data_IF_989018269166
#
_entry.id   IF_989018269166
#
_cell.length_a   1.000
_cell.length_b   1.000
_cell.length_c   1.000
_cell.angle_alpha   90.00
_cell.angle_beta   90.00
_cell.angle_gamma   90.00
#
_symmetry.space_group_name_H-M   'P 1'
#
loop_
_entity.id
_entity.type
_entity.pdbx_description
1 polymer ?
#
# COMPACT_ATOMS: atom_id res chain seq x y z
N UNK A 1 7.98 -21.17 15.16
CA UNK A 1 7.30 -20.57 14.44
C UNK A 1 5.30 -21.05 14.92
N UNK A 2 4.89 -19.99 15.53
CA UNK A 2 3.46 -19.91 15.61
C UNK A 2 2.97 -20.65 14.43
N UNK A 3 1.91 -21.37 14.27
CA UNK A 3 1.29 -21.26 13.14
C UNK A 3 0.53 -20.72 13.19
N UNK A 4 0.73 -19.34 12.27
CA UNK A 4 -0.16 -17.92 12.22
C UNK A 4 -0.35 -17.98 10.59
N UNK A 5 -2.08 -17.28 10.72
CA UNK A 5 -2.00 -17.24 8.82
C UNK A 5 -2.98 -16.05 9.33
N UNK A 6 -2.60 -14.94 8.64
CA UNK A 6 -4.18 -13.80 8.09
C UNK A 6 -4.91 -13.90 7.00
N UNK A 7 -6.22 -14.20 7.37
CA UNK A 7 -7.09 -14.23 6.43
C UNK A 7 -7.81 -13.52 5.37
N UNK A 8 -7.73 -12.42 6.18
CA UNK A 8 -8.62 -10.76 6.19
C UNK A 8 -7.55 -9.67 7.06
N UNK A 9 -7.22 -8.69 6.28
CA UNK A 9 -6.86 -7.18 7.15
C UNK A 9 -7.35 -5.97 6.69
N UNK A 10 -8.67 -5.74 6.90
CA UNK A 10 -8.97 -4.45 6.10
C UNK A 10 -9.29 -3.27 6.87
N UNK A 11 -9.05 -2.31 6.29
CA UNK A 11 -9.29 -0.84 6.92
C UNK A 11 -10.97 -0.64 7.42
N UNK A 12 -10.84 -0.22 8.53
CA UNK A 12 -12.35 0.49 9.02
C UNK A 12 -12.36 1.51 9.53
N UNK A 13 -11.49 2.15 10.07
CA UNK A 13 -11.65 3.82 10.68
C UNK A 13 -10.50 4.10 11.05
N UNK A 14 -10.04 5.61 10.58
CA UNK A 14 -8.74 6.03 11.16
C UNK A 14 -9.23 7.51 11.74
N UNK A 15 -8.97 7.36 12.55
CA UNK A 15 -8.33 8.92 13.86
C UNK A 15 -7.05 9.63 13.51
N UNK A 16 -7.53 10.69 13.45
CA UNK A 16 -6.42 11.19 13.37
C UNK A 16 -6.37 12.89 14.04
N UNK A 17 -5.39 13.14 15.03
CA UNK A 17 -5.52 14.05 15.87
C UNK A 17 -4.47 14.75 16.01
N UNK A 18 -4.19 16.67 15.71
CA UNK A 18 -3.30 17.37 16.07
C UNK A 18 -2.40 16.64 14.42
N UNK A 19 -2.91 16.03 13.71
CA UNK A 19 -1.46 15.90 12.18
C UNK A 19 -2.00 16.31 11.45
N UNK A 20 -0.81 16.70 10.14
CA UNK A 20 -0.72 17.80 9.50
C UNK A 20 -1.95 18.85 9.38
N UNK A 21 -3.24 18.69 8.59
CA UNK A 21 -3.75 19.99 8.48
C UNK A 21 -4.72 19.73 9.43
N UNK A 22 -4.75 18.70 9.93
CA UNK A 22 -6.34 18.31 10.81
C UNK A 22 -5.95 18.49 12.72
N UNK A 23 -5.98 19.46 12.76
CA UNK A 23 -5.13 20.28 13.83
C UNK A 23 -6.18 20.40 14.88
N UNK A 24 -7.55 20.50 14.84
CA UNK A 24 -8.95 21.16 15.76
C UNK A 24 -8.65 20.07 16.09
N UNK A 25 -9.72 19.08 16.05
CA UNK A 25 -10.51 18.40 16.70
C UNK A 25 -10.62 17.19 15.99
N UNK A 26 -10.68 15.79 16.69
CA UNK A 26 -9.86 14.46 15.92
C UNK A 26 -11.10 14.10 14.50
N UNK A 27 -10.06 13.91 13.85
CA UNK A 27 -10.76 13.51 12.33
C UNK A 27 -10.75 12.05 12.22
N UNK A 28 -12.22 11.91 11.98
CA UNK A 28 -12.45 10.63 11.46
C UNK A 28 -12.54 10.08 9.78
N UNK A 29 -12.06 9.47 9.73
CA UNK A 29 -12.68 8.80 8.54
C UNK A 29 -13.50 7.28 8.35
N UNK A 30 -14.48 7.01 8.35
CA UNK A 30 -15.11 5.33 7.96
C UNK A 30 -14.33 4.67 6.67
N UNK A 31 -13.62 3.76 6.58
CA UNK A 31 -13.58 3.24 5.44
C UNK A 31 -14.38 1.68 4.35
N UNK A 32 -15.78 1.87 5.90
CA UNK A 32 -16.82 0.93 5.41
C UNK A 32 -18.45 1.51 4.02
N UNK A 33 -18.73 0.88 4.01
CA UNK A 33 -20.01 1.07 2.81
C UNK A 33 -21.03 1.78 3.69
N UNK A 34 -22.28 1.74 2.90
CA UNK A 34 -23.68 2.26 3.97
C UNK A 34 -24.13 0.93 4.67
N UNK A 35 -23.46 -0.14 3.75
CA UNK A 35 -23.84 -1.81 5.09
C UNK A 35 -22.43 -2.25 6.36
N UNK A 36 -22.00 -1.05 6.32
CA UNK A 36 -20.70 -1.21 7.53
C UNK A 36 -19.74 -2.45 6.96
N UNK A 37 -19.33 -2.73 5.54
CA UNK A 37 -18.94 -3.29 4.84
C UNK A 37 -17.29 -3.03 4.40
N UNK A 38 -16.20 -3.52 5.19
CA UNK A 38 -15.07 -2.55 4.53
C UNK A 38 -14.84 -2.13 3.23
N UNK A 39 -14.29 -1.49 2.99
CA UNK A 39 -14.40 -1.54 1.25
C UNK A 39 -12.94 -2.07 0.82
N UNK A 40 -13.38 -2.26 -0.25
CA UNK A 40 -12.33 -2.63 -0.95
C UNK A 40 -11.37 -2.06 -2.29
N UNK A 41 -11.86 -1.04 -2.76
CA UNK A 41 -11.84 0.12 -3.03
C UNK A 41 -12.00 1.65 -2.49
N UNK A 42 -11.43 1.98 -2.49
CA UNK A 42 -11.66 3.57 -1.76
C UNK A 42 -11.19 4.79 -2.25
N UNK A 43 -11.84 5.75 -2.58
CA UNK A 43 -11.14 7.11 -3.17
C UNK A 43 -11.26 8.57 -1.51
N UNK A 44 -10.30 9.05 -1.67
CA UNK A 44 -10.31 9.88 -0.86
C UNK A 44 -9.93 11.25 -1.59
N UNK A 45 -11.04 12.38 -1.26
CA UNK A 45 -11.45 13.22 -1.91
C UNK A 45 -10.88 14.79 -1.46
N UNK A 46 -10.53 15.80 -2.13
CA UNK A 46 -10.34 17.14 -1.58
C UNK A 46 -9.48 18.15 -2.36
N UNK A 47 -9.34 19.02 -2.13
CA UNK A 47 -8.73 20.49 -2.67
C UNK A 47 -7.19 20.12 -2.40
N UNK A 48 -6.09 20.55 -3.33
CA UNK A 48 -4.88 20.39 -2.71
C UNK A 48 -4.14 20.97 -0.98
N UNK A 49 -3.42 20.19 -0.62
CA UNK A 49 -3.21 20.71 0.48
C UNK A 49 -3.80 20.17 1.60
N UNK A 50 -5.31 19.78 1.61
CA UNK A 50 -6.29 19.39 2.57
C UNK A 50 -5.96 18.21 3.21
N UNK A 51 -4.79 17.32 3.18
CA UNK A 51 -4.39 16.39 4.01
C UNK A 51 -4.70 14.66 3.32
N UNK A 52 -4.83 14.52 1.89
CA UNK A 52 -4.99 13.20 1.16
C UNK A 52 -3.82 12.43 1.36
N UNK A 53 -2.65 13.39 1.24
CA UNK A 53 -1.00 12.80 1.77
C UNK A 53 -0.86 12.06 3.09
N UNK A 54 -1.34 13.25 4.22
CA UNK A 54 -1.21 13.18 5.46
C UNK A 54 -1.98 11.69 5.63
N UNK A 55 -3.02 11.43 5.41
CA UNK A 55 -3.76 10.20 5.47
C UNK A 55 -3.44 8.85 5.12
N UNK A 56 -2.75 9.14 3.67
CA UNK A 56 -2.21 7.81 3.65
C UNK A 56 -0.51 7.56 3.92
N UNK A 57 0.53 8.82 4.58
CA UNK A 57 1.68 8.58 5.00
C UNK A 57 1.20 8.31 6.33
N UNK A 58 -0.14 8.39 7.47
CA UNK A 58 -0.15 7.86 8.44
C UNK A 58 -0.48 6.60 8.45
N UNK A 59 -1.21 5.83 7.32
CA UNK A 59 -1.65 4.34 7.23
C UNK A 59 -0.88 3.82 6.75
N UNK A 60 0.47 4.32 6.21
CA UNK A 60 2.04 4.02 5.59
C UNK A 60 2.64 3.46 7.16
N UNK A 61 2.84 4.46 7.78
CA UNK A 61 3.59 4.50 9.20
C UNK A 61 3.19 3.75 10.15
N UNK A 62 1.99 3.44 10.52
CA UNK A 62 1.23 2.35 11.44
C UNK A 62 1.75 1.30 10.70
N UNK A 63 1.37 1.18 9.18
CA UNK A 63 1.62 -0.20 8.60
C UNK A 63 3.63 -0.90 8.83
N UNK A 64 3.96 0.19 8.68
CA UNK A 64 5.52 0.11 8.92
C UNK A 64 5.84 -0.45 10.85
N UNK A 65 5.56 0.45 11.79
CA UNK A 65 5.80 0.43 12.64
C UNK A 65 5.21 -0.99 13.43
N UNK A 66 4.13 -1.33 12.86
CA UNK A 66 3.52 -2.81 13.46
C UNK A 66 4.91 -4.34 12.97
N UNK A 67 5.23 -4.35 11.89
CA UNK A 67 6.56 -4.82 11.33
C UNK A 67 7.80 -4.34 11.87
N UNK A 68 7.73 -3.60 13.08
CA UNK A 68 8.88 -2.82 13.31
C UNK A 68 9.44 -3.26 15.01
N UNK A 69 10.40 -3.90 15.28
CA UNK A 69 10.62 -4.48 17.11
C UNK A 69 10.88 -3.29 17.90
N UNK A 70 11.75 -2.21 17.35
CA UNK A 70 12.05 -0.99 18.29
C UNK A 70 12.39 -0.05 17.38
N UNK A 71 11.26 0.95 16.60
CA UNK A 71 11.42 2.14 15.93
C UNK A 71 12.13 3.11 17.22
N UNK A 72 12.89 4.06 16.77
CA UNK A 72 13.59 4.46 17.10
C UNK A 72 12.94 6.51 16.74
N UNK A 73 11.65 6.31 16.39
CA UNK A 73 10.99 7.71 16.18
C UNK A 73 9.69 6.85 15.24
N UNK A 74 8.71 7.48 15.29
CA UNK A 74 7.69 7.18 14.08
C UNK A 74 7.48 7.77 12.97
N UNK A 75 8.26 8.83 12.60
CA UNK A 75 8.74 9.45 11.45
C UNK A 75 8.05 10.13 10.57
N UNK A 76 6.96 10.81 11.35
CA UNK A 76 5.97 11.86 11.06
C UNK A 76 6.65 12.78 12.07
N UNK A 77 6.29 14.04 11.83
CA UNK A 77 7.13 14.97 12.42
C UNK A 77 5.85 15.53 13.80
N UNK A 78 4.75 15.88 13.22
CA UNK A 78 3.64 15.91 14.67
C UNK A 78 3.95 14.86 15.45
N UNK A 79 4.28 13.69 15.12
CA UNK A 79 4.15 12.27 16.40
C UNK A 79 5.23 12.32 16.90
N UNK A 80 6.59 13.21 15.97
CA UNK A 80 7.59 12.69 16.81
C UNK A 80 7.73 14.14 17.69
N UNK A 81 7.11 15.20 17.37
CA UNK A 81 7.59 16.38 18.11
C UNK A 81 6.41 16.00 19.20
N UNK A 82 5.41 14.88 19.67
CA UNK A 82 4.89 14.52 20.52
C UNK A 82 3.43 15.36 20.86
N UNK A 83 2.91 15.68 19.66
CA UNK A 83 1.66 16.78 19.66
C UNK A 83 0.48 15.73 19.34
N UNK A 84 0.67 15.38 17.70
CA UNK A 84 0.29 14.51 17.24
C UNK A 84 -0.30 12.73 17.59
N UNK A 85 -1.78 12.47 17.28
CA UNK A 85 -1.77 11.30 17.85
C UNK A 85 -3.03 10.86 16.75
N UNK A 86 -2.51 9.50 16.33
CA UNK A 86 -3.42 8.32 15.55
C UNK A 86 -3.78 7.17 15.81
N UNK A 87 -4.64 6.89 15.54
CA UNK A 87 -5.55 5.14 15.52
C UNK A 87 -5.97 5.06 14.29
N UNK A 88 -5.44 3.85 13.76
CA UNK A 88 -6.21 2.87 12.88
C UNK A 88 -6.10 1.52 12.95
N UNK A 89 -7.70 1.48 12.82
CA UNK A 89 -8.55 0.43 13.04
C UNK A 89 -8.67 -0.16 12.04
N UNK A 90 -8.65 -2.09 12.05
CA UNK A 90 -8.24 -2.83 10.94
C UNK A 90 -9.08 -3.68 11.59
N UNK A 91 -10.38 -4.26 10.45
CA UNK A 91 -10.89 -6.16 10.93
C UNK A 91 -9.95 -6.82 10.05
N UNK A 92 -9.57 -7.52 11.04
CA UNK A 92 -8.57 -8.87 11.08
C UNK A 92 -9.33 -10.33 11.23
N UNK A 93 -9.41 -11.42 10.48
CA UNK A 93 -9.59 -12.82 10.32
C UNK A 93 -7.67 -13.41 10.62
N UNK A 94 -7.53 -14.04 11.93
CA UNK A 94 -6.50 -14.77 11.82
C UNK A 94 -6.51 -16.21 12.37
N UNK A 95 -6.00 -17.20 12.03
CA UNK A 95 -5.62 -18.32 12.42
C UNK A 95 -4.58 -18.05 13.86
N UNK A 96 -5.34 -18.60 14.72
CA UNK A 96 -3.76 -18.33 15.86
C UNK A 96 -3.90 -19.22 16.78
N UNK A 97 -3.18 -20.22 17.39
CA UNK A 97 -3.18 -21.31 18.16
C UNK A 97 -4.08 -22.47 17.72
N UNK A 98 -4.61 -22.47 16.98
CA UNK A 98 -5.41 -23.60 16.21
C UNK A 98 -6.93 -23.39 16.51
N UNK A 99 -7.58 -22.21 15.89
CA UNK A 99 -8.46 -21.34 15.92
C UNK A 99 -8.53 -20.15 15.28
N UNK A 100 -9.54 -20.13 14.48
CA UNK A 100 -10.04 -18.86 13.61
C UNK A 100 -10.30 -17.48 14.94
N UNK A 101 -9.56 -16.72 15.08
CA UNK A 101 -10.19 -15.32 15.09
C UNK A 101 -10.52 -14.53 14.23
N UNK A 102 -11.80 -13.51 14.55
CA UNK A 102 -12.06 -12.30 13.93
C UNK A 102 -11.95 -11.00 15.00
N UNK A 103 -10.72 -10.06 14.51
CA UNK A 103 -10.67 -8.89 15.62
C UNK A 103 -10.59 -7.58 15.00
N UNK A 104 -11.13 -6.81 15.59
CA UNK A 104 -10.63 -5.44 15.78
C UNK A 104 -9.13 -5.09 16.22
N UNK A 105 -7.99 -4.72 15.28
CA UNK A 105 -6.82 -4.75 15.80
C UNK A 105 -7.08 -2.75 15.98
N UNK A 106 -6.38 -2.04 16.77
CA UNK A 106 -6.01 -1.07 16.58
C UNK A 106 -4.98 -0.54 16.08
N UNK A 107 -3.98 -0.28 15.33
CA UNK A 107 -2.97 0.50 15.47
C UNK A 107 -2.64 2.02 15.86
N UNK A 108 -1.68 2.42 16.86
CA UNK A 108 -1.36 3.34 17.56
C UNK A 108 -0.39 3.72 17.51
N UNK A 109 -0.04 5.20 17.07
CA UNK A 109 1.11 6.15 17.18
C UNK A 109 0.57 7.53 17.59
N UNK A 110 2.07 8.09 18.61
CA UNK A 110 1.85 9.43 19.04
C UNK A 110 1.45 9.68 20.46
N UNK A 111 0.90 11.02 21.21
CA UNK A 111 1.00 11.19 21.92
C UNK A 111 -0.69 10.39 22.54
N UNK A 112 -0.30 9.07 22.62
CA UNK A 112 -1.44 8.52 23.91
C UNK A 112 -1.18 8.44 25.16
N UNK A 113 -2.52 8.21 25.59
CA UNK A 113 -2.54 8.53 27.24
C UNK A 113 -2.36 7.08 27.73
N UNK A 114 -3.11 7.37 28.93
CA UNK A 114 -3.17 5.78 29.54
C UNK A 114 -4.47 4.94 29.40
N UNK A 115 -5.35 5.51 28.62
CA UNK A 115 -6.38 5.52 28.05
C UNK A 115 -5.64 4.88 26.44
N UNK A 116 -5.43 3.68 26.39
CA UNK A 116 -4.96 3.87 24.68
C UNK A 116 -5.57 3.51 23.62
N UNK A 117 -6.49 4.58 23.60
CA UNK A 117 -7.52 4.78 22.24
C UNK A 117 -8.15 5.98 22.04
N UNK A 118 -8.23 6.43 20.86
CA UNK A 118 -8.72 7.93 20.46
C UNK A 118 -10.44 7.35 20.05
N UNK A 119 -10.62 6.28 19.15
CA UNK A 119 -11.71 5.75 18.68
C UNK A 119 -11.99 4.83 19.55
N UNK A 120 -13.20 3.73 20.97
CA UNK A 120 -13.40 3.03 21.31
C UNK A 120 -14.10 1.97 20.73
N UNK A 121 -13.86 0.67 20.43
CA UNK A 121 -15.04 -0.25 19.60
C UNK A 121 -15.45 -1.49 20.80
N UNK A 122 -17.19 -0.56 20.98
CA UNK A 122 -18.13 -1.46 22.26
C UNK A 122 -18.66 -2.43 21.61
N UNK A 123 -18.86 -3.67 22.20
CA UNK A 123 -20.10 -4.47 22.08
C UNK A 123 -20.86 -4.31 20.96
N UNK A 124 -21.31 -3.33 21.11
CA UNK A 124 -22.21 -2.93 19.57
C UNK A 124 -21.51 -3.10 18.29
N UNK A 125 -20.74 -2.42 18.56
CA UNK A 125 -19.46 -2.07 16.90
C UNK A 125 -18.90 -3.33 16.65
N UNK A 126 -18.00 -4.27 17.92
CA UNK A 126 -17.99 -5.41 17.38
C UNK A 126 -19.12 -6.66 16.75
N UNK A 127 -20.38 -6.42 17.61
CA UNK A 127 -21.00 -7.39 16.68
C UNK A 127 -21.51 -6.84 15.46
N UNK A 128 -21.05 -5.55 15.40
CA UNK A 128 -21.60 -5.12 13.53
C UNK A 128 -20.70 -5.48 12.55
N UNK A 129 -19.13 -5.72 12.94
CA UNK A 129 -18.49 -6.18 12.35
C UNK A 129 -18.24 -8.02 12.35
N UNK A 130 -19.03 -8.50 13.11
CA UNK A 130 -18.94 -9.83 13.45
C UNK A 130 -17.61 -10.17 13.93
N UNK A 131 -17.07 -9.02 14.73
CA UNK A 131 -15.79 -9.11 15.17
C UNK A 131 -16.04 -10.04 16.78
N UNK A 132 -15.20 -10.71 17.68
CA UNK A 132 -15.23 -11.13 19.28
C UNK A 132 -14.41 -10.78 19.86
N UNK A 133 -13.15 -9.93 19.56
CA UNK A 133 -12.53 -9.02 20.38
C UNK A 133 -11.76 -7.60 20.18
N UNK A 134 -11.67 -6.86 20.62
CA UNK A 134 -10.78 -5.70 20.01
C UNK A 134 -9.45 -5.54 21.29
N UNK A 135 -8.03 -5.68 20.04
CA UNK A 135 -6.97 -5.17 20.50
C UNK A 135 -6.15 -4.62 19.77
N UNK A 136 -5.07 -4.10 20.51
CA UNK A 136 -4.28 -2.62 19.94
C UNK A 136 -2.97 -2.73 20.24
N UNK A 137 -2.04 -1.97 19.73
CA UNK A 137 -0.91 -2.34 19.01
C UNK A 137 -0.12 -1.03 18.72
N UNK A 138 1.02 -0.83 18.96
CA UNK A 138 1.93 0.34 18.30
C UNK A 138 2.42 0.86 19.36
N UNK A 139 3.14 2.45 19.40
CA UNK A 139 3.77 3.24 20.14
C UNK A 139 3.28 4.28 20.91
N UNK A 140 3.23 4.93 21.80
CA UNK A 140 3.45 6.13 22.36
C UNK A 140 4.15 6.55 23.15
N UNK A 141 4.29 8.25 22.77
CA UNK A 141 5.58 9.07 23.05
C UNK A 141 5.16 9.52 24.53
N UNK A 142 5.37 9.35 25.38
CA UNK A 142 5.10 10.52 26.41
C UNK A 142 6.17 11.37 27.05
N UNK A 143 7.47 11.12 26.77
CA UNK A 143 8.39 12.17 26.95
C UNK A 143 8.92 12.04 25.08
N UNK A 144 9.53 13.29 25.08
CA UNK A 144 9.67 13.81 23.68
C UNK A 144 11.35 12.67 23.63
N UNK A 145 11.10 11.70 22.29
CA UNK A 145 12.12 10.91 21.92
C UNK A 145 11.65 9.62 22.44
N UNK A 146 11.18 9.11 23.45
CA UNK A 146 11.27 7.60 23.67
C UNK A 146 10.04 7.14 23.18
N UNK A 147 9.93 6.33 22.84
CA UNK A 147 8.95 5.35 22.58
C UNK A 147 8.19 4.25 23.24
N UNK A 148 7.45 4.17 23.73
CA UNK A 148 7.66 2.77 24.48
C UNK A 148 5.76 1.76 23.87
N UNK A 149 6.17 0.79 23.68
CA UNK A 149 4.98 -0.09 23.15
C UNK A 149 3.67 0.11 24.20
N UNK A 150 2.27 0.11 23.20
CA UNK A 150 0.95 -0.19 23.48
C UNK A 150 0.79 -1.75 23.51
N UNK A 151 0.09 -2.08 24.83
CA UNK A 151 -0.34 -3.37 25.33
C UNK A 151 0.27 -4.43 24.86
N UNK A 152 1.66 -4.47 25.88
CA UNK A 152 2.93 -5.61 25.55
C UNK A 152 2.42 -7.04 26.12
N UNK A 153 1.50 -7.20 26.65
CA UNK A 153 0.58 -8.42 27.04
C UNK A 153 -0.50 -8.91 26.40
N UNK A 154 -0.43 -8.46 25.60
CA UNK A 154 -1.50 -9.31 24.49
C UNK A 154 -0.47 -10.53 23.62
N UNK A 155 -0.76 -11.79 24.01
CA UNK A 155 -0.12 -12.58 22.97
C UNK A 155 -0.40 -12.93 21.75
N UNK A 156 -1.76 -12.97 21.33
CA UNK A 156 -1.61 -12.55 20.18
C UNK A 156 -1.41 -11.70 19.28
N UNK A 157 -1.19 -10.24 19.76
CA UNK A 157 -1.01 -9.09 19.10
C UNK A 157 0.74 -9.21 18.83
N UNK A 158 1.27 -10.01 19.90
CA UNK A 158 2.74 -9.76 20.48
C UNK A 158 3.33 -11.13 18.91
N UNK A 159 2.33 -12.23 18.92
CA UNK A 159 2.80 -13.24 17.96
C UNK A 159 2.55 -12.67 16.55
N UNK A 160 1.48 -12.01 16.09
CA UNK A 160 1.85 -11.30 15.22
C UNK A 160 2.62 -10.15 14.44
N UNK A 161 3.18 -9.33 15.83
CA UNK A 161 4.19 -8.88 15.43
C UNK A 161 5.47 -9.08 15.13
N UNK A 162 5.81 -10.69 16.03
CA UNK A 162 6.94 -11.26 16.18
C UNK A 162 6.83 -12.23 14.73
N UNK A 163 5.55 -12.40 14.26
CA UNK A 163 5.63 -13.50 12.86
C UNK A 163 6.16 -11.50 11.24
N UNK A 164 5.61 -10.83 11.19
CA UNK A 164 6.40 -9.62 10.75
C UNK A 164 7.31 -9.45 10.69
N UNK A 165 8.06 -9.58 11.72
CA UNK A 165 9.39 -9.15 12.00
C UNK A 165 10.30 -10.14 11.52
N UNK A 166 10.04 -11.24 11.75
CA UNK A 166 10.58 -12.41 11.28
C UNK A 166 10.50 -12.43 9.81
N UNK A 167 9.56 -12.25 9.86
CA UNK A 167 9.42 -12.27 7.59
C UNK A 167 10.00 -11.47 7.32
N UNK A 168 10.16 -10.68 7.70
CA UNK A 168 11.11 -9.19 7.24
C UNK A 168 12.06 -9.75 6.22
N UNK A 169 12.09 -9.09 5.02
CA UNK A 169 12.87 -9.45 3.94
C UNK A 169 13.16 -11.54 3.54
N UNK A 170 11.66 -11.85 3.98
CA UNK A 170 11.58 -13.02 3.54
C UNK A 170 11.23 -12.78 1.68
N UNK A 171 12.65 -13.47 0.94
CA UNK A 171 11.93 -13.28 -0.40
C UNK A 171 10.53 -13.27 -0.81
N UNK A 172 10.18 -12.70 -2.06
CA UNK A 172 8.80 -13.54 -2.46
C UNK A 172 8.98 -14.70 -2.98
N UNK A 173 7.94 -15.24 -3.32
CA UNK A 173 7.68 -16.76 -3.83
C UNK A 173 7.83 -16.42 -5.47
N UNK A 174 7.28 -15.67 -6.06
CA UNK A 174 6.82 -15.33 -7.61
C UNK A 174 6.25 -13.52 -7.78
N UNK A 175 6.10 -13.77 -8.78
CA UNK A 175 5.51 -12.28 -9.17
C UNK A 175 3.60 -12.78 -9.78
N UNK A 176 3.55 -11.87 -8.23
CA UNK A 176 1.83 -11.79 -8.56
C UNK A 176 0.60 -13.05 -8.06
N UNK A 177 2.03 -13.95 -7.53
CA UNK A 177 1.07 -15.30 -7.08
C UNK A 177 1.52 -15.75 -5.23
N UNK A 178 2.14 -14.70 -4.80
CA UNK A 178 2.13 -14.68 -3.42
C UNK A 178 1.72 -15.50 -2.34
N UNK A 179 1.91 -16.38 -2.10
CA UNK A 179 1.22 -17.43 -1.18
C UNK A 179 1.65 -16.38 0.50
N UNK A 180 2.42 -15.69 0.73
CA UNK A 180 2.64 -15.06 1.89
C UNK A 180 0.97 -14.69 2.76
N UNK A 181 0.64 -14.96 3.62
CA UNK A 181 -0.12 -14.29 4.71
C UNK A 181 -0.74 -12.90 4.68
N UNK A 182 0.96 -12.69 5.29
CA UNK A 182 1.12 -11.38 6.40
C UNK A 182 0.88 -10.49 5.72
N UNK A 183 0.09 -9.10 6.07
CA UNK A 183 -0.37 -7.80 5.90
C UNK A 183 0.82 -7.47 4.80
N UNK A 184 0.68 -6.59 4.04
CA UNK A 184 1.71 -5.86 3.87
C UNK A 184 0.67 -4.23 2.77
N UNK A 185 1.63 -2.91 3.15
CA UNK A 185 1.30 -2.20 2.39
C UNK A 185 2.37 -1.51 1.33
N UNK A 186 1.73 -1.14 0.34
CA UNK A 186 2.21 -0.66 -0.79
C UNK A 186 2.08 1.24 -0.98
N UNK A 187 2.78 1.70 -0.73
CA UNK A 187 2.38 2.83 -0.87
C UNK A 187 3.29 3.47 -2.32
N UNK A 188 1.86 4.65 -2.98
CA UNK A 188 2.81 5.45 -4.46
C UNK A 188 2.41 6.64 -4.38
N UNK A 189 3.59 7.34 -3.43
CA UNK A 189 3.38 8.79 -4.24
C UNK A 189 3.32 9.57 -5.27
N UNK A 190 2.25 10.49 -5.22
CA UNK A 190 1.85 11.29 -6.19
C UNK A 190 2.45 11.20 -7.31
N UNK A 191 4.14 12.13 -7.31
CA UNK A 191 5.00 11.88 -8.36
C UNK A 191 5.39 10.50 -8.33
N UNK A 192 5.61 10.09 -9.70
CA UNK A 192 6.04 8.68 -10.13
C UNK A 192 6.60 8.47 -11.48
N UNK A 193 7.64 8.73 -11.84
CA UNK A 193 8.41 8.17 -12.63
C UNK A 193 9.50 7.26 -13.46
N UNK A 194 9.55 6.81 -13.91
CA UNK A 194 10.86 5.70 -14.57
C UNK A 194 11.94 7.03 -15.10
N UNK A 195 12.95 7.18 -14.06
CA UNK A 195 13.72 8.10 -14.60
C UNK A 195 14.78 7.35 -16.00
N UNK A 196 15.28 8.08 -16.49
CA UNK A 196 17.15 7.25 -16.50
C UNK A 196 18.21 7.22 -15.76
N UNK A 197 18.03 6.00 -15.70
CA UNK A 197 19.35 5.62 -14.91
C UNK A 197 21.11 6.29 -15.45
N UNK A 198 21.38 7.03 -14.73
CA UNK A 198 22.24 8.43 -15.15
C UNK A 198 23.67 7.74 -14.93
N UNK A 199 24.71 7.55 -15.69
CA UNK A 199 25.96 7.62 -15.11
C UNK A 199 26.50 6.36 -14.45
N UNK A 200 25.89 5.14 -15.02
CA UNK A 200 26.09 3.57 -15.00
C UNK A 200 26.93 3.18 -15.72
N UNK A 201 28.19 2.81 -16.48
CA UNK A 201 28.74 1.97 -17.34
C UNK A 201 28.33 0.37 -17.10
N UNK A 202 28.09 0.16 -15.78
CA UNK A 202 28.12 -1.35 -15.41
C UNK A 202 26.63 -1.25 -14.60
N UNK A 203 25.78 -2.17 -15.31
CA UNK A 203 24.69 -2.60 -14.99
C UNK A 203 24.70 -4.20 -13.72
N UNK A 204 24.98 -4.02 -12.93
CA UNK A 204 25.10 -5.43 -12.33
C UNK A 204 24.13 -6.19 -12.05
N UNK A 205 23.29 -7.53 -12.15
CA UNK A 205 22.64 -8.13 -11.50
C UNK A 205 23.00 -8.23 -9.90
N UNK A 206 21.95 -6.96 -9.57
CA UNK A 206 22.28 -6.83 -8.09
C UNK A 206 20.34 -7.17 -7.39
N UNK A 207 20.72 -7.49 -6.17
CA UNK A 207 19.21 -7.51 -5.43
C UNK A 207 18.71 -5.73 -5.22
N UNK A 208 17.12 -6.12 -5.78
CA UNK A 208 16.80 -4.81 -5.60
C UNK A 208 16.75 -4.26 -3.95
N UNK A 209 16.89 -3.07 -4.10
CA UNK A 209 16.53 -1.91 -2.72
C UNK A 209 15.26 -2.64 -1.81
N UNK A 210 14.11 -2.78 -2.36
CA UNK A 210 12.97 -3.13 -1.89
C UNK A 210 12.55 -4.99 -2.29
N UNK A 211 13.49 -5.47 -2.04
CA UNK A 211 13.21 -7.47 -2.37
C UNK A 211 13.09 -7.65 -1.09
N UNK A 212 12.28 -8.05 -0.82
CA UNK A 212 11.72 -8.81 0.28
C UNK A 212 10.58 -8.60 0.92
N UNK A 213 9.98 -9.44 1.63
CA UNK A 213 8.55 -8.70 2.58
C UNK A 213 9.11 -7.44 3.51
N UNK A 214 7.74 -6.88 3.51
CA UNK A 214 7.73 -5.79 4.73
C UNK A 214 6.46 -5.63 4.80
N UNK A 215 5.92 -4.91 5.94
CA UNK A 215 4.84 -4.64 6.25
C UNK A 215 4.23 -3.05 5.92
N UNK A 216 5.61 -2.37 5.51
CA UNK A 216 5.11 -1.51 4.57
C UNK A 216 6.13 -1.21 3.65
N UNK A 217 5.81 -0.81 2.37
CA UNK A 217 7.00 -0.54 1.23
C UNK A 217 6.63 1.12 0.57
N UNK A 218 7.57 1.99 0.54
CA UNK A 218 7.05 2.99 -0.15
C UNK A 218 8.16 3.14 -1.17
N UNK A 219 7.74 2.99 -2.48
CA UNK A 219 8.29 3.42 -3.97
C UNK A 219 8.57 5.10 -4.00
N UNK A 220 9.66 5.47 -3.67
CA UNK A 220 9.60 6.69 -4.26
C UNK A 220 10.27 7.02 -5.45
N UNK A 221 9.45 8.53 -6.06
CA UNK A 221 9.28 9.26 -7.05
C UNK A 221 10.27 9.09 -8.21
N UNK A 222 11.97 8.91 -7.96
CA UNK A 222 12.94 9.21 -8.67
C UNK A 222 14.00 8.25 -8.03
N UNK A 223 14.48 7.00 -8.00
CA UNK A 223 14.98 6.02 -8.27
C UNK A 223 16.09 6.22 -9.41
N UNK A 224 17.45 7.44 -8.93
CA UNK A 224 18.46 7.24 -9.78
C UNK A 224 19.51 6.03 -10.13
N UNK A 225 19.15 5.42 -9.05
CA UNK A 225 20.05 4.58 -8.54
C UNK A 225 19.72 3.41 -9.43
N UNK A 226 20.25 2.81 -9.46
CA UNK A 226 20.42 1.09 -10.07
C UNK A 226 19.60 0.05 -9.29
N UNK A 227 19.68 0.00 -8.37
CA UNK A 227 19.31 -0.74 -7.18
C UNK A 227 17.78 -0.50 -7.23
N UNK A 228 16.97 0.65 -7.33
CA UNK A 228 15.96 1.09 -6.92
C UNK A 228 14.72 1.04 -8.67
N UNK A 229 15.57 1.06 -9.71
CA UNK A 229 15.11 0.87 -10.65
C UNK A 229 14.33 -0.63 -10.58
N UNK A 230 13.38 -0.20 -11.92
CA UNK A 230 12.50 -0.66 -12.40
C UNK A 230 12.94 -1.88 -13.18
N UNK A 231 14.29 -1.54 -13.82
CA UNK A 231 15.15 -2.22 -15.20
C UNK A 231 15.70 -3.07 -13.97
N UNK A 232 16.95 -2.41 -13.22
CA UNK A 232 17.23 -3.71 -11.91
C UNK A 232 15.83 -5.02 -11.45
N UNK A 233 14.68 -4.51 -11.10
CA UNK A 233 13.84 -5.49 -10.58
C UNK A 233 13.99 -5.99 -11.70
N UNK A 234 13.48 -6.33 -13.26
CA UNK A 234 13.00 -6.97 -14.23
C UNK A 234 14.25 -8.09 -14.64
N UNK A 235 15.46 -7.18 -14.44
CA UNK A 235 16.68 -8.05 -14.00
C UNK A 235 17.06 -9.33 -13.30
N UNK A 236 16.49 -8.55 -12.13
CA UNK A 236 16.24 -9.55 -11.36
C UNK A 236 15.40 -10.51 -11.25
N UNK A 237 14.27 -10.54 -11.47
CA UNK A 237 13.19 -11.45 -11.89
C UNK A 237 13.71 -12.17 -12.85
N UNK A 238 14.48 -11.41 -13.94
CA UNK A 238 15.14 -12.80 -14.79
C UNK A 238 15.97 -13.66 -14.62
N UNK A 239 16.81 -13.34 -13.46
CA UNK A 239 17.86 -13.81 -12.99
C UNK A 239 17.16 -14.85 -12.06
N UNK A 240 16.52 -14.55 -11.40
CA UNK A 240 16.31 -15.72 -10.48
C UNK A 240 15.31 -17.42 -11.72
N UNK A 241 15.33 -16.61 -12.26
CA UNK A 241 14.91 -18.05 -13.58
C UNK A 241 13.78 -18.61 -13.12
N UNK A 242 12.54 -18.63 -12.56
CA UNK A 242 11.86 -18.78 -11.64
C UNK A 242 10.04 -18.80 -12.38
N UNK A 243 10.33 -18.27 -13.33
CA UNK A 243 8.60 -17.90 -13.80
C UNK A 243 8.54 -16.68 -13.52
N UNK A 244 8.35 -15.56 -12.71
CA UNK A 244 8.47 -14.49 -12.48
C UNK A 244 9.09 -13.44 -13.16
N UNK A 245 9.77 -13.49 -14.31
CA UNK A 245 9.94 -12.33 -15.16
C UNK A 245 8.55 -12.73 -16.64
N UNK A 246 8.68 -13.74 -16.68
CA UNK A 246 7.48 -13.96 -17.85
C UNK A 246 6.16 -13.48 -17.32
N UNK A 247 6.22 -13.90 -16.24
CA UNK A 247 4.29 -13.34 -15.48
C UNK A 247 4.27 -11.78 -15.61
N UNK A 248 5.72 -11.39 -15.25
CA UNK A 248 6.00 -9.50 -14.92
C UNK A 248 5.64 -9.07 -16.40
N UNK A 249 6.45 -9.98 -17.54
CA UNK A 249 6.06 -9.38 -18.87
C UNK A 249 4.44 -9.59 -19.66
N UNK A 250 3.91 -10.69 -18.80
CA UNK A 250 2.60 -10.42 -19.35
C UNK A 250 1.50 -9.54 -18.40
N UNK A 251 1.99 -9.59 -17.68
CA UNK A 251 1.55 -8.45 -16.85
C UNK A 251 1.70 -6.87 -17.03
N UNK A 252 2.84 -6.87 -17.57
CA UNK A 252 2.74 -5.62 -18.37
C UNK A 252 2.21 -4.94 -19.56
N UNK A 253 2.47 -6.14 -20.51
CA UNK A 253 1.93 -6.19 -21.73
C UNK A 253 0.46 -6.15 -21.95
N UNK A 254 -0.17 -7.03 -20.92
CA UNK A 254 -1.71 -6.89 -20.52
C UNK A 254 -2.34 -5.87 -19.94
N UNK A 255 -1.64 -5.07 -18.83
CA UNK A 255 -2.42 -4.03 -18.29
C UNK A 255 -1.47 -2.94 -19.23
N UNK A 256 0.03 -2.53 -19.52
CA UNK A 256 0.22 -1.59 -20.09
C UNK A 256 0.36 -1.21 -21.30
N UNK A 257 0.20 -2.26 -22.46
CA UNK A 257 0.63 -2.10 -23.56
C UNK A 257 -0.67 -2.91 -24.35
N UNK A 258 -1.98 -3.29 -23.83
CA UNK A 258 -3.02 -4.16 -24.00
C UNK A 258 -3.85 -3.59 -25.13
N UNK A 259 -3.44 -2.33 -25.50
CA UNK A 259 -4.36 -1.43 -26.18
C UNK A 259 -3.59 -0.83 -27.94
N UNK A 260 -2.09 -1.30 -27.66
CA UNK A 260 -1.41 -1.09 -28.66
C UNK A 260 -0.58 -2.40 -29.57
N UNK A 261 -0.74 -2.93 -30.32
CA UNK A 261 -0.53 -4.10 -31.14
C UNK A 261 0.90 -4.35 -31.19
N UNK A 262 1.18 -3.14 -31.45
CA UNK A 262 2.84 -3.12 -31.92
C UNK A 262 3.56 -3.03 -30.95
N UNK A 263 3.42 -2.98 -29.53
CA UNK A 263 4.00 -2.19 -28.48
C UNK A 263 3.95 -3.31 -27.20
N UNK A 264 5.34 -3.67 -27.00
CA UNK A 264 5.25 -4.56 -26.25
C UNK A 264 6.85 -4.52 -24.97
N UNK A 265 6.58 -5.41 -23.84
CA UNK A 265 7.71 -6.02 -23.05
C UNK A 265 8.32 -6.72 -23.66
N UNK A 266 9.46 -7.29 -23.83
CA UNK A 266 10.15 -8.01 -24.88
C UNK A 266 10.63 -9.03 -24.01
N UNK A 267 10.02 -10.84 -24.08
CA UNK A 267 10.07 -11.27 -23.64
C UNK A 267 11.54 -11.75 -22.91
N UNK A 268 12.58 -11.28 -23.34
CA UNK A 268 14.10 -11.32 -22.82
C UNK A 268 14.79 -10.22 -22.01
N UNK A 269 15.54 -9.76 -21.34
CA UNK A 269 16.03 -9.24 -21.04
C UNK A 269 17.57 -9.36 -21.56
N UNK A 270 17.89 -7.37 -22.35
CA UNK A 270 19.33 -7.90 -23.03
C UNK A 270 20.43 -8.22 -22.32
N UNK A 271 21.22 -8.20 -22.91
CA UNK A 271 22.43 -9.12 -21.41
C UNK A 271 23.37 -7.66 -21.56
N UNK A 272 23.54 -7.05 -22.13
CA UNK A 272 24.51 -5.65 -22.70
C UNK A 272 24.46 -4.85 -22.89
N UNK A 273 24.49 -3.92 -22.32
CA UNK A 273 24.24 -3.82 -20.26
C UNK A 273 22.53 -4.29 -19.96
N UNK A 274 22.95 -5.25 -19.31
CA UNK A 274 21.65 -5.70 -18.87
C UNK A 274 20.50 -4.80 -19.02
N UNK A 275 19.16 -4.95 -19.05
CA UNK A 275 18.18 -4.00 -19.19
C UNK A 275 16.52 -4.56 -19.19
N UNK A 276 15.92 -4.12 -19.28
CA UNK A 276 14.52 -4.30 -20.05
C UNK A 276 14.15 -3.64 -21.87
N UNK A 277 13.85 -4.29 -22.47
CA UNK A 277 13.72 -3.34 -23.66
C UNK A 277 11.79 -3.41 -24.17
N UNK A 278 11.47 -2.24 -24.74
CA UNK A 278 10.20 -2.43 -24.79
C UNK A 278 10.38 -2.57 -26.68
N UNK A 279 9.63 -2.89 -27.21
CA UNK A 279 9.78 -3.23 -28.68
C UNK A 279 7.97 -1.99 -29.07
N UNK A 280 8.60 -1.12 -29.90
CA UNK A 280 7.58 -0.11 -30.43
C UNK A 280 7.52 -0.09 -31.98
N UNK A 281 6.97 -1.11 -32.84
CA UNK A 281 6.76 -0.86 -33.75
C UNK A 281 7.96 -2.11 -34.36
N UNK A 282 8.73 -1.25 -34.88
CA UNK A 282 10.36 -1.44 -35.53
C UNK A 282 11.27 -0.98 -34.99
N UNK A 283 10.94 -0.15 -33.70
CA UNK A 283 11.97 0.36 -32.56
C UNK A 283 12.38 -0.63 -31.40
N UNK A 284 13.08 0.02 -30.88
CA UNK A 284 13.34 -0.86 -29.96
C UNK A 284 13.53 0.34 -28.60
N UNK A 285 12.94 0.37 -27.75
CA UNK A 285 13.85 1.79 -26.68
C UNK A 285 13.75 0.98 -25.21
N UNK A 286 14.37 2.18 -24.22
CA UNK A 286 13.75 1.85 -22.78
C UNK A 286 12.84 2.03 -21.98
N UNK A 287 12.86 1.68 -20.58
CA UNK A 287 11.75 2.08 -19.77
C UNK A 287 11.53 3.24 -19.81
N UNK A 288 12.54 4.48 -19.75
CA UNK A 288 12.52 5.54 -19.10
C UNK A 288 12.05 6.47 -20.31
N UNK A 289 12.05 5.51 -21.62
CA UNK A 289 11.39 6.27 -22.86
C UNK A 289 9.69 5.76 -23.00
N UNK A 290 9.29 5.52 -22.33
CA UNK A 290 7.49 5.19 -21.90
C UNK A 290 6.99 6.43 -21.74
N UNK A 291 5.92 6.43 -22.49
CA UNK A 291 4.76 8.03 -22.00
C UNK A 291 4.94 8.03 -20.82
N UNK A 292 4.66 9.17 -20.25
CA UNK A 292 4.28 9.32 -18.77
C UNK A 292 3.36 8.23 -18.42
N UNK A 293 1.87 8.10 -19.02
CA UNK A 293 0.87 7.38 -18.38
C UNK A 293 1.53 5.99 -18.51
N UNK A 294 2.06 5.02 -19.53
CA UNK A 294 2.81 4.02 -19.76
C UNK A 294 3.75 3.97 -17.82
N UNK A 295 4.65 4.68 -17.96
CA UNK A 295 5.82 5.22 -16.83
C UNK A 295 4.69 4.56 -15.18
N UNK A 296 3.68 5.70 -15.39
CA UNK A 296 3.31 5.55 -14.36
C UNK A 296 2.44 4.10 -14.06
N UNK A 297 1.58 3.38 -15.30
CA UNK A 297 1.46 2.08 -14.89
C UNK A 297 2.04 1.10 -14.90
N UNK A 298 2.91 0.82 -15.76
CA UNK A 298 4.51 0.38 -15.53
C UNK A 298 4.98 0.48 -14.00
N UNK A 299 4.83 1.32 -13.33
CA UNK A 299 5.65 1.97 -12.36
C UNK A 299 4.59 0.58 -11.10
N UNK A 300 3.31 0.87 -11.09
CA UNK A 300 1.93 0.33 -10.22
C UNK A 300 2.52 -0.74 -10.32
N UNK A 301 1.96 -1.42 -11.65
CA UNK A 301 1.96 -3.20 -11.91
C UNK A 301 3.24 -3.80 -11.81
N UNK A 302 3.97 -3.21 -12.03
CA UNK A 302 5.16 -4.20 -11.61
C UNK A 302 6.03 -4.36 -9.76
N UNK A 303 5.65 -3.12 -9.27
CA UNK A 303 5.80 -3.24 -8.16
C UNK A 303 4.51 -3.42 -7.30
N UNK A 304 3.14 -3.88 -7.43
CA UNK A 304 1.59 -4.68 -7.15
C UNK A 304 2.26 -6.18 -7.49
N UNK A 305 2.61 -6.78 -8.76
CA UNK A 305 3.19 -7.48 -8.92
C UNK A 305 3.77 -8.19 -8.24
N UNK A 306 5.36 -7.28 -7.65
CA UNK A 306 6.74 -8.11 -6.88
C UNK A 306 6.38 -8.04 -5.54
N UNK A 307 5.98 -7.02 -4.81
CA UNK A 307 5.61 -6.91 -3.97
C UNK A 307 4.44 -7.27 -2.91
N UNK A 308 3.21 -7.90 -3.44
CA UNK A 308 2.04 -7.71 -2.68
C UNK A 308 2.18 -9.14 -2.14
N UNK A 309 1.11 -9.50 -1.39
CA UNK A 309 0.83 -10.88 -0.19
C UNK A 309 -1.02 -10.86 -0.40
N UNK A 310 -0.79 -12.06 0.55
CA UNK A 310 -2.10 -12.47 0.22
C UNK A 310 -3.44 -10.57 0.87
N UNK A 311 -2.41 -9.97 1.40
CA UNK A 311 -3.54 -9.29 2.93
C UNK A 311 -2.84 -8.15 2.23
N UNK A 312 -3.30 -7.04 0.88
CA UNK A 312 -2.22 -5.96 0.56
C UNK A 312 -3.14 -4.98 0.45
N UNK A 313 -3.08 -4.19 1.13
CA UNK A 313 -2.97 -2.50 1.06
C UNK A 313 -2.12 -2.16 0.06
N UNK A 314 -2.84 -1.01 -1.27
CA UNK A 314 -2.38 -0.69 -2.34
C UNK A 314 -2.62 1.13 -1.92
N UNK A 315 -2.24 1.73 -1.57
CA UNK A 315 -1.99 3.31 -1.53
C UNK A 315 -1.73 4.20 -2.10
N UNK A 316 -2.69 5.09 -3.21
CA UNK A 316 -1.98 5.80 -4.28
C UNK A 316 -2.24 6.86 -3.69
N UNK A 317 -1.71 7.77 -3.85
CA UNK A 317 -1.25 9.48 -3.37
C UNK A 317 -1.73 10.23 -5.08
N UNK A 318 -2.41 10.54 -5.43
CA UNK A 318 -3.17 11.43 -6.37
C UNK A 318 -2.95 10.30 -7.68
N UNK A 319 -3.66 9.39 -8.13
CA UNK A 319 -3.45 8.71 -9.09
C UNK A 319 -3.91 8.74 -10.56
N UNK A 320 -4.22 10.38 -10.55
CA UNK A 320 -4.47 11.32 -11.69
C UNK A 320 -3.34 12.27 -12.09
N UNK A 321 -2.00 12.47 -11.09
CA UNK A 321 -1.13 13.43 -11.61
C UNK A 321 -0.58 12.99 -12.89
N UNK A 322 -0.37 13.82 -13.38
CA UNK A 322 0.10 14.24 -14.94
C UNK A 322 -0.33 12.99 -16.04
N UNK A 323 -1.69 12.28 -15.96
CA UNK A 323 -2.59 11.50 -16.96
C UNK A 323 -3.17 12.33 -17.46
N UNK A 324 -3.59 12.37 -18.55
CA UNK A 324 -4.43 12.49 -19.78
C UNK A 324 -5.78 11.60 -19.37
N UNK A 325 -6.96 12.36 -19.12
CA UNK A 325 -8.19 11.75 -18.96
C UNK A 325 -8.17 10.33 -19.47
N UNK A 326 -7.84 9.45 -20.42
CA UNK A 326 -7.87 7.81 -21.19
C UNK A 326 -7.09 7.28 -20.16
N UNK A 327 -5.59 8.21 -19.57
CA UNK A 327 -5.27 7.07 -18.26
C UNK A 327 -5.56 7.04 -17.03
N UNK A 328 -6.16 8.08 -16.60
CA UNK A 328 -7.08 8.29 -15.25
C UNK A 328 -8.03 7.15 -15.25
N UNK A 329 -9.02 7.03 -16.12
CA UNK A 329 -9.80 5.76 -16.38
C UNK A 329 -9.66 4.48 -16.36
N UNK A 330 -8.12 4.31 -17.28
CA UNK A 330 -7.73 3.13 -17.29
C UNK A 330 -6.97 2.36 -16.05
N UNK A 331 -6.25 3.80 -15.43
CA UNK A 331 -5.30 3.42 -14.29
C UNK A 331 -6.37 2.73 -12.68
N UNK A 332 -7.65 3.94 -12.57
CA UNK A 332 -8.81 3.03 -11.89
C UNK A 332 -9.53 1.82 -12.85
N UNK A 333 -9.81 1.19 -13.67
CA UNK A 333 -10.55 0.65 -14.21
C UNK A 333 -9.24 -1.09 -13.57
N UNK A 334 -7.78 -0.73 -14.32
CA UNK A 334 -7.17 -2.10 -13.64
C UNK A 334 -6.97 -2.00 -12.32
N UNK A 335 -7.19 -1.00 -11.49
CA UNK A 335 -6.99 -0.78 -9.68
C UNK A 335 -8.55 -1.68 -9.44
N UNK A 336 -9.82 -2.06 -10.04
CA UNK A 336 -10.92 -2.35 -9.92
C UNK A 336 -10.05 -4.17 -10.00
N UNK A 337 -9.96 -3.96 -11.44
CA UNK A 337 -9.32 -5.81 -11.92
C UNK A 337 -8.26 -6.13 -11.22
N UNK A 338 -7.60 -5.46 -9.94
CA UNK A 338 -6.56 -5.68 -9.28
C UNK A 338 -7.22 -6.36 -7.92
N UNK A 339 -8.34 -5.44 -7.76
CA UNK A 339 -9.04 -6.26 -6.19
C UNK A 339 -9.52 -7.20 -6.77
N UNK A 340 -10.79 -7.83 -7.67
CA UNK A 340 -11.04 -8.92 -7.92
C UNK A 340 -10.19 -9.59 -8.20
N UNK A 341 -9.20 -9.67 -9.06
CA UNK A 341 -8.17 -10.79 -9.13
C UNK A 341 -7.44 -10.96 -7.15
N UNK A 342 -7.51 -10.29 -6.90
CA UNK A 342 -7.14 -10.57 -5.59
C UNK A 342 -8.06 -10.00 -4.27
N UNK A 343 -8.85 -10.62 -4.17
CA UNK A 343 -9.49 -10.45 -2.95
C UNK A 343 -8.83 -9.69 -1.53
N UNK A 344 -8.03 -10.38 -1.32
CA UNK A 344 -7.38 -9.58 -0.07
C UNK A 344 -6.55 -8.70 -0.30
N UNK A 345 -6.76 -8.18 -1.45
CA UNK A 345 -6.65 -6.20 -1.77
C UNK A 345 -7.63 -5.42 -1.42
N UNK A 346 -7.01 -4.47 -0.98
CA UNK A 346 -8.06 -2.90 -1.19
C UNK A 346 -6.84 -1.87 -1.46
N UNK A 347 -7.70 -1.47 -2.11
CA UNK A 347 -6.94 -0.36 -2.81
C UNK A 347 -7.23 1.20 -2.03
N UNK A 348 -6.84 2.50 -1.47
CA UNK A 348 -7.33 3.68 -1.23
C UNK A 348 -6.22 4.52 -2.11
N UNK A 349 -7.24 5.27 -2.94
CA UNK A 349 -6.14 6.50 -3.78
C UNK A 349 -6.84 7.80 -3.66
N UNK A 350 -5.76 8.88 -3.76
CA UNK A 350 -6.43 10.37 -3.48
C UNK A 350 -6.56 10.63 -4.79
N UNK A 351 -7.17 11.79 -5.25
CA UNK A 351 -7.94 11.85 -6.64
C UNK A 351 -8.34 13.68 -6.41
N UNK A 352 -8.02 14.61 -7.37
CA UNK A 352 -8.28 15.67 -7.57
C UNK A 352 -9.20 15.75 -9.07
N UNK A 353 -9.48 14.61 -9.20
CA UNK A 353 -10.17 14.64 -11.01
C UNK A 353 -11.62 14.22 -10.39
N UNK A 354 -12.21 15.25 -11.12
CA UNK A 354 -13.53 15.14 -11.28
C UNK A 354 -14.00 14.06 -12.17
N UNK A 355 -12.96 13.74 -13.27
CA UNK A 355 -13.00 12.41 -14.22
C UNK A 355 -13.02 11.32 -13.68
N UNK A 356 -12.31 11.13 -12.77
CA UNK A 356 -12.35 9.95 -11.93
C UNK A 356 -13.47 9.16 -10.77
N UNK A 357 -13.98 10.56 -10.68
CA UNK A 357 -15.64 10.95 -9.89
C UNK A 357 -16.29 10.13 -10.65
N UNK A 358 -16.55 10.90 -11.75
CA UNK A 358 -18.02 10.53 -12.90
C UNK A 358 -17.49 8.90 -12.87
N UNK A 359 -15.84 8.40 -12.95
CA UNK A 359 -15.67 6.91 -13.30
C UNK A 359 -16.07 5.92 -11.75
N UNK A 360 -16.16 6.69 -10.94
CA UNK A 360 -16.74 6.02 -9.97
C UNK A 360 -17.52 6.16 -9.16
N UNK A 361 -18.63 6.10 -9.58
CA UNK A 361 -20.34 6.10 -8.60
C UNK A 361 -19.88 5.37 -7.86
N UNK A 362 -20.74 5.41 -6.91
CA UNK A 362 -20.77 4.85 -5.75
C UNK A 362 -21.97 4.00 -5.38
N UNK A 363 -22.84 4.53 -5.97
CA UNK A 363 -24.44 4.23 -5.96
C UNK A 363 -24.78 2.67 -6.75
N UNK A 364 -23.44 2.83 -7.87
CA UNK A 364 -23.62 1.74 -8.85
C UNK A 364 -22.97 0.30 -8.44
N UNK A 365 -23.85 -0.67 -8.15
CA UNK A 365 -23.15 -1.91 -7.67
C UNK A 365 -22.00 -2.52 -8.72
N UNK A 366 -20.89 -3.00 -8.67
CA UNK A 366 -20.32 -3.64 -9.75
C UNK A 366 -19.94 -4.85 -8.75
N UNK A 367 -19.69 -6.12 -9.19
CA UNK A 367 -19.39 -7.41 -9.02
C UNK A 367 -17.98 -7.38 -8.41
N UNK A 368 -17.64 -7.83 -7.03
CA UNK A 368 -16.77 -7.95 -6.43
C UNK A 368 -16.14 -6.96 -5.69
N UNK A 369 -16.56 -5.92 -5.99
CA UNK A 369 -16.30 -4.50 -5.67
C UNK A 369 -16.79 -3.66 -4.23
N UNK A 370 -16.65 -3.66 -2.99
CA UNK A 370 -17.21 -3.02 -2.48
C UNK A 370 -16.46 -1.78 -2.37
N UNK A 371 -17.39 -0.14 -2.62
CA UNK A 371 -17.10 1.13 -2.95
C UNK A 371 -16.98 1.91 -1.48
N UNK A 372 -15.81 2.83 -1.97
CA UNK A 372 -16.42 3.45 -0.53
C UNK A 372 -15.66 5.03 -1.05
N UNK A 373 -15.94 6.31 -0.72
CA UNK A 373 -15.24 7.39 -0.78
C UNK A 373 -15.26 8.51 0.38
N UNK A 374 -14.58 9.40 -0.16
CA UNK A 374 -14.41 10.42 1.61
C UNK A 374 -13.74 11.61 1.16
N UNK A 375 -14.84 12.63 1.45
CA UNK A 375 -14.36 13.93 0.84
C UNK A 375 -13.77 14.65 2.21
N UNK A 376 -12.71 15.46 2.16
CA UNK A 376 -12.17 15.61 3.06
C UNK A 376 -12.62 17.33 2.72
N UNK A 377 -13.51 17.82 3.58
CA UNK A 377 -13.63 19.31 3.75
C UNK A 377 -12.86 20.21 4.44
N UNK A 378 -13.39 21.65 3.71
CA UNK A 378 -12.55 22.65 4.28
C UNK A 378 -12.81 22.98 5.60
N UNK A 379 -13.61 22.80 6.60
CA UNK A 379 -13.94 22.76 7.62
C UNK A 379 -13.01 22.06 9.02
N UNK A 380 -11.57 22.07 8.65
CA UNK A 380 -10.62 21.84 9.64
C UNK A 380 -10.36 23.32 10.69
N UNK A 381 -11.26 23.51 11.62
CA UNK A 381 -11.29 24.60 12.17
C UNK A 381 -10.68 24.27 13.67
#
# INVERSE_FOLDING_TARGET
>A
MSDMTVYEFQPLWLTLDRVGPFQGSPYEIDFTDEENRPCNIFLLMSENGRGKTTVLDCMTLLMRQLGEADPERFGHEDLDEGRGRIQLDVLTRIYWQGSDHRIVLSLLAGDIGEETFLKVWDDADLKRHGAERWHRTGYRQRVRGRLVEIDRRDDLVQDLRHTLIDASRMAPEGFANSTLSLPTTLFFPAYRDIPPVLGIEERPIIQPEHWGYRSAQEFAAHGTHWTESLDNLLVWLAWLNNGSYEDAVKAVNETVFGKSPDKFLAPEIRRVPPEAVVHSGDQTHRLDRLSSGEKNLAQLFLRIGAHSTRNTWVLVDEIDVHLHVRWQHKALNLMKEQVRRQPGTTVIAATHSIEILEAFPLDIHEEDLIKGGWIIEDNLH
#
